data_IF_341787230466
#
_entry.id   IF_341787230466
#
_cell.length_a   1.000
_cell.length_b   1.000
_cell.length_c   1.000
_cell.angle_alpha   90.00
_cell.angle_beta   90.00
_cell.angle_gamma   90.00
#
_symmetry.space_group_name_H-M   'P 1'
#
loop_
_entity.id
_entity.type
_entity.pdbx_description
1 polymer ?
#
# COMPACT_ATOMS: atom_id res chain seq x y z
N UNK A 1 -7.96 -23.08 3.17
CA UNK A 1 -8.36 -24.08 2.38
C UNK A 1 -7.32 -24.06 1.21
N UNK A 2 -7.70 -23.10 0.41
CA UNK A 2 -7.07 -23.06 -1.08
C UNK A 2 -5.46 -23.01 -0.70
N UNK A 3 -5.09 -22.38 0.12
CA UNK A 3 -3.12 -22.17 0.15
C UNK A 3 -2.88 -23.84 0.27
N UNK A 4 -3.69 -25.00 0.73
CA UNK A 4 -2.98 -26.27 0.57
C UNK A 4 -2.65 -26.70 -0.98
N UNK A 5 -3.48 -26.12 -1.52
CA UNK A 5 -3.90 -26.33 -3.19
C UNK A 5 -2.50 -25.81 -4.04
N UNK A 6 -2.60 -24.32 -3.33
CA UNK A 6 -1.93 -23.28 -4.23
C UNK A 6 -0.68 -23.05 -3.23
N UNK A 7 0.17 -23.18 -3.81
CA UNK A 7 1.95 -22.38 -3.64
C UNK A 7 2.54 -21.69 -4.15
N UNK A 8 2.31 -20.41 -4.13
CA UNK A 8 2.73 -19.50 -4.53
C UNK A 8 4.03 -18.82 -3.87
N UNK A 9 4.70 -18.51 -4.69
CA UNK A 9 6.06 -18.54 -3.77
C UNK A 9 7.06 -16.47 -4.52
N UNK A 10 6.75 -15.69 -3.53
CA UNK A 10 7.21 -14.48 -3.69
C UNK A 10 8.99 -14.82 -4.54
N UNK A 11 8.99 -13.68 -5.16
CA UNK A 11 10.19 -13.35 -5.74
C UNK A 11 11.54 -13.24 -5.08
N UNK A 12 12.48 -13.87 -4.77
CA UNK A 12 13.70 -13.80 -4.07
C UNK A 12 14.30 -12.36 -3.95
N UNK A 13 14.18 -11.91 -5.72
CA UNK A 13 15.10 -9.95 -5.08
C UNK A 13 13.68 -9.65 -4.56
N UNK A 14 12.55 -9.54 -4.99
CA UNK A 14 11.58 -8.64 -4.27
C UNK A 14 11.96 -8.64 -3.07
N UNK A 15 11.45 -10.02 -2.38
CA UNK A 15 11.86 -10.27 -0.95
C UNK A 15 12.72 -9.36 -0.11
N UNK A 16 14.11 -9.90 -1.15
CA UNK A 16 15.54 -9.38 -0.83
C UNK A 16 15.73 -8.07 -0.29
N UNK A 17 14.88 -6.92 -1.59
CA UNK A 17 14.80 -5.74 -1.32
C UNK A 17 14.20 -5.08 -0.20
N UNK A 18 12.94 -5.78 -0.04
CA UNK A 18 12.20 -5.54 0.69
C UNK A 18 12.79 -5.87 2.29
N UNK A 19 13.28 -7.47 2.39
CA UNK A 19 14.37 -7.35 3.67
C UNK A 19 14.85 -6.13 3.88
N UNK A 20 15.80 -5.92 2.69
CA UNK A 20 16.91 -4.76 3.03
C UNK A 20 16.41 -3.15 3.65
N UNK A 21 15.03 -3.11 3.12
CA UNK A 21 14.28 -1.90 3.69
C UNK A 21 13.60 -2.24 4.95
N UNK A 22 13.48 -3.39 5.39
CA UNK A 22 12.62 -3.76 6.47
C UNK A 22 13.62 -3.76 7.89
N UNK A 23 15.11 -3.62 7.15
CA UNK A 23 16.68 -3.75 8.12
C UNK A 23 16.62 -2.40 8.38
N UNK A 24 16.84 -1.57 7.39
CA UNK A 24 17.55 -0.14 6.77
C UNK A 24 16.43 0.83 7.99
N UNK A 25 15.49 0.63 8.29
CA UNK A 25 14.39 1.06 8.79
C UNK A 25 13.88 0.54 10.14
N UNK A 26 14.40 -0.22 10.47
CA UNK A 26 14.02 -0.78 11.52
C UNK A 26 12.78 -1.01 11.60
N UNK A 27 11.84 -1.89 10.98
CA UNK A 27 10.22 -1.34 11.22
C UNK A 27 10.14 -3.05 11.96
N UNK A 28 10.77 -3.91 12.10
CA UNK A 28 10.68 -5.33 12.63
C UNK A 28 9.52 -6.17 12.02
N UNK A 29 9.23 -5.70 10.70
CA UNK A 29 8.08 -6.53 10.48
C UNK A 29 8.74 -8.27 9.83
N UNK A 30 7.59 -9.17 10.11
CA UNK A 30 7.58 -10.94 10.06
C UNK A 30 8.07 -10.58 8.79
N UNK A 31 8.92 -11.29 7.96
CA UNK A 31 8.60 -11.15 6.54
C UNK A 31 7.94 -13.09 6.05
N UNK A 32 7.66 -13.80 6.86
CA UNK A 32 6.93 -14.94 7.18
C UNK A 32 5.38 -14.75 6.74
N UNK A 33 4.76 -13.54 6.52
CA UNK A 33 3.39 -13.25 6.37
C UNK A 33 2.85 -12.21 5.18
N UNK A 34 2.31 -12.84 4.54
CA UNK A 34 1.77 -11.67 3.59
C UNK A 34 1.20 -10.46 3.88
N UNK A 35 0.69 -10.23 4.69
CA UNK A 35 0.18 -8.68 5.95
C UNK A 35 1.09 -7.89 5.69
N UNK A 36 2.43 -8.51 6.24
CA UNK A 36 3.63 -7.52 6.51
C UNK A 36 4.81 -7.53 5.37
N UNK A 37 4.56 -8.26 4.06
CA UNK A 37 4.37 -7.96 2.64
C UNK A 37 3.96 -6.74 2.26
N UNK A 38 2.26 -6.78 2.45
CA UNK A 38 1.92 -6.00 1.79
C UNK A 38 2.26 -4.54 2.52
N UNK A 39 2.15 -4.46 3.73
CA UNK A 39 2.88 -3.03 4.93
C UNK A 39 3.83 -2.56 4.59
N UNK A 40 4.93 -3.30 3.95
CA UNK A 40 6.35 -3.18 3.29
C UNK A 40 6.42 -2.70 2.27
N UNK A 41 5.25 -3.27 1.35
CA UNK A 41 4.78 -2.31 0.10
C UNK A 41 4.48 -0.74 0.17
N UNK A 42 3.62 -1.19 0.67
CA UNK A 42 3.27 0.18 1.18
C UNK A 42 4.23 1.65 1.86
N UNK A 43 4.94 0.99 2.84
CA UNK A 43 6.29 1.68 3.38
C UNK A 43 7.26 2.13 1.75
N UNK A 44 7.53 1.10 1.14
CA UNK A 44 8.08 1.21 0.40
C UNK A 44 7.96 2.08 -1.15
N UNK A 45 6.57 2.03 -1.05
CA UNK A 45 5.99 2.63 -2.14
C UNK A 45 5.77 4.39 -1.48
N UNK A 46 5.09 4.86 -0.29
CA UNK A 46 5.64 5.61 0.42
C UNK A 46 7.00 6.61 0.87
N UNK A 47 7.94 5.80 1.10
CA UNK A 47 9.38 6.47 0.84
C UNK A 47 9.57 6.69 -0.69
N UNK A 48 9.41 6.14 -1.83
CA UNK A 48 9.97 6.55 -3.09
C UNK A 48 9.01 7.68 -3.28
N UNK A 49 8.27 8.09 -2.67
CA UNK A 49 7.32 9.19 -2.89
C UNK A 49 7.44 10.05 -1.79
N UNK A 50 8.49 9.98 -0.56
CA UNK A 50 8.82 11.38 0.18
C UNK A 50 10.51 11.36 -0.69
N UNK A 51 10.94 10.46 -1.55
CA UNK A 51 12.06 11.19 -2.15
C UNK A 51 11.73 11.58 -3.50
N UNK A 52 10.49 12.12 -4.06
CA UNK A 52 9.80 12.51 -4.90
C UNK A 52 9.80 14.17 -4.27
N UNK A 53 9.22 14.46 -3.19
CA UNK A 53 9.43 15.96 -2.60
C UNK A 53 10.86 16.27 -2.16
N UNK A 54 11.37 15.75 -1.51
CA UNK A 54 12.54 16.25 -1.19
C UNK A 54 13.59 16.59 -2.83
N UNK A 55 13.21 15.82 -3.83
CA UNK A 55 14.14 15.61 -5.11
C UNK A 55 13.36 16.76 -5.89
N UNK A 56 11.96 17.20 -5.69
CA UNK A 56 11.12 18.67 -5.63
C UNK A 56 11.90 19.91 -5.37
N UNK A 57 12.05 19.37 -3.99
CA UNK A 57 12.61 21.34 -2.99
C UNK A 57 14.15 21.09 -3.47
N UNK A 58 15.17 20.43 -3.68
CA UNK A 58 16.27 20.57 -4.30
C UNK A 58 16.39 21.24 -5.71
N UNK A 59 15.71 20.33 -6.50
CA UNK A 59 15.54 20.88 -7.93
C UNK A 59 15.15 22.76 -7.55
N UNK A 60 14.14 22.80 -7.03
CA UNK A 60 13.55 23.98 -6.95
C UNK A 60 14.65 25.08 -6.07
N UNK A 61 15.30 24.51 -5.02
CA UNK A 61 15.96 25.75 -4.13
C UNK A 61 17.81 25.89 -5.15
N UNK A 62 17.87 25.01 -6.13
CA UNK A 62 19.23 24.84 -7.07
C UNK A 62 18.55 25.78 -8.14
N UNK A 63 17.46 25.85 -8.76
CA UNK A 63 16.95 26.97 -9.59
C UNK A 63 17.03 28.12 -9.12
N UNK A 64 16.55 28.60 -7.93
CA UNK A 64 16.41 29.85 -7.61
C UNK A 64 17.56 30.30 -6.34
N UNK A 65 18.97 29.49 -6.75
CA UNK A 65 20.03 29.76 -6.29
C UNK A 65 20.58 30.88 -5.84
N UNK A 66 20.77 31.60 -7.17
CA UNK A 66 21.70 33.12 -6.89
C UNK A 66 20.57 34.09 -5.99
N UNK A 67 19.10 33.98 -5.83
CA UNK A 67 18.63 34.50 -4.96
C UNK A 67 18.23 34.08 -3.71
N UNK A 68 18.50 32.81 -3.78
CA UNK A 68 17.73 32.15 -2.37
C UNK A 68 18.38 32.69 -1.05
N UNK A 69 19.27 32.88 -0.86
CA UNK A 69 19.76 33.75 0.34
C UNK A 69 19.08 34.96 0.69
N UNK A 70 18.61 35.79 0.16
CA UNK A 70 18.27 37.17 0.00
C UNK A 70 16.65 37.26 0.45
N UNK A 71 16.06 35.62 -0.05
CA UNK A 71 14.76 35.50 0.26
C UNK A 71 14.36 34.97 1.83
N UNK A 72 13.01 35.68 2.51
CA UNK A 72 12.59 35.14 3.58
C UNK A 72 12.05 34.08 3.47
N UNK A 73 11.88 33.46 4.41
CA UNK A 73 11.12 32.21 4.90
C UNK A 73 10.06 31.93 4.01
N UNK A 74 9.11 33.10 4.34
CA UNK A 74 7.55 32.86 3.41
C UNK A 74 7.75 33.02 2.33
N UNK A 75 8.65 33.68 1.52
CA UNK A 75 8.79 34.14 0.14
C UNK A 75 9.29 32.95 -0.58
N UNK A 76 10.42 31.94 0.07
CA UNK A 76 10.88 30.50 0.03
C UNK A 76 9.73 29.70 -0.13
N UNK A 77 8.97 29.49 0.91
CA UNK A 77 7.69 28.61 1.05
C UNK A 77 6.77 28.79 0.20
N UNK A 78 6.55 29.84 -0.77
CA UNK A 78 5.76 30.70 -1.84
C UNK A 78 6.16 30.28 -3.03
N UNK A 79 7.36 30.45 -3.47
CA UNK A 79 8.13 29.77 -4.35
C UNK A 79 7.89 28.25 -4.27
N UNK A 80 8.66 27.44 -3.51
CA UNK A 80 7.95 25.91 -3.22
C UNK A 80 6.74 25.48 -3.47
N UNK A 81 5.42 25.94 -2.81
CA UNK A 81 3.95 25.36 -2.78
C UNK A 81 4.25 25.28 -4.51
N UNK A 82 4.10 26.65 -5.14
CA UNK A 82 3.41 27.19 -6.15
C UNK A 82 4.38 26.35 -7.55
N UNK A 83 5.86 26.14 -7.19
CA UNK A 83 6.85 25.55 -8.26
C UNK A 83 6.49 24.20 -8.02
N UNK A 84 6.37 23.47 -6.59
CA UNK A 84 5.87 21.62 -6.61
C UNK A 84 4.47 21.33 -7.11
N UNK A 85 3.40 22.44 -7.22
CA UNK A 85 2.06 22.14 -6.90
C UNK A 85 1.86 21.22 -7.76
N UNK A 86 2.00 20.98 -8.95
CA UNK A 86 2.12 19.89 -10.59
C UNK A 86 2.61 18.97 -9.91
N UNK A 87 3.31 18.93 -9.77
CA UNK A 87 4.07 17.60 -8.89
C UNK A 87 3.45 16.74 -7.55
N UNK A 88 3.31 17.64 -6.99
CA UNK A 88 2.35 17.27 -5.48
C UNK A 88 1.04 16.71 -5.82
N UNK A 89 0.13 17.22 -6.39
CA UNK A 89 -0.88 17.29 -6.80
C UNK A 89 -0.97 15.72 -7.67
N UNK A 90 -0.12 15.80 -8.30
CA UNK A 90 -0.22 14.14 -9.39
C UNK A 90 0.47 12.83 -8.03
N UNK A 91 0.79 13.46 -6.54
CA UNK A 91 0.99 12.26 -6.01
C UNK A 91 -0.28 11.17 -5.46
N UNK A 92 -0.02 9.81 -5.11
CA UNK A 92 -1.22 9.37 -4.35
C UNK A 92 -1.23 10.00 -2.60
N UNK A 93 -2.38 10.27 -2.34
CA UNK A 93 -3.01 11.14 -0.99
C UNK A 93 -4.01 10.27 -0.61
N UNK A 94 -4.53 10.42 0.89
CA UNK A 94 -5.92 10.06 1.40
C UNK A 94 -5.81 11.55 2.62
N UNK A 95 -7.26 11.45 3.14
CA UNK A 95 -7.38 12.16 3.75
C UNK A 95 -7.40 11.95 5.03
N UNK A 96 -6.75 12.11 6.51
CA UNK A 96 -7.26 12.12 7.90
C UNK A 96 -7.18 12.57 8.62
N UNK A 97 -8.15 13.15 9.53
CA UNK A 97 -8.51 14.09 10.44
C UNK A 97 -7.91 15.40 9.86
N UNK A 98 -9.14 16.00 8.58
CA UNK A 98 -8.28 16.50 8.34
C UNK A 98 -7.46 17.29 7.44
N UNK A 99 -6.41 16.43 6.98
CA UNK A 99 -5.00 16.35 6.81
C UNK A 99 -4.92 15.39 5.71
N UNK A 100 -4.47 15.82 3.89
CA UNK A 100 -3.64 14.92 3.29
C UNK A 100 -2.33 14.55 3.77
N UNK A 101 -2.71 13.01 3.67
CA UNK A 101 -1.28 12.14 3.77
C UNK A 101 -1.04 11.88 2.64
N UNK A 102 0.44 12.02 2.18
CA UNK A 102 1.02 12.03 1.37
C UNK A 102 2.14 10.78 1.60
N UNK A 103 2.96 10.46 2.80
CA UNK A 103 3.66 9.86 3.76
C UNK A 103 3.31 9.19 4.67
N UNK A 104 2.02 7.54 4.18
CA UNK A 104 1.96 7.15 5.26
C UNK A 104 2.75 6.57 6.47
N UNK A 105 3.80 6.89 6.39
CA UNK A 105 5.35 6.09 7.71
C UNK A 105 4.89 7.66 8.74
N UNK A 106 4.64 8.78 8.27
CA UNK A 106 4.55 9.91 9.20
C UNK A 106 3.10 10.27 9.65
N UNK A 107 3.48 10.92 10.89
CA UNK A 107 2.04 11.67 11.04
C UNK A 107 1.37 12.59 10.79
N UNK A 108 0.45 13.25 11.29
CA UNK A 108 -0.34 14.24 10.27
C UNK A 108 0.77 15.18 10.27
N UNK A 109 1.54 16.31 11.52
CA UNK A 109 2.06 17.11 11.32
C UNK A 109 3.58 16.99 10.82
N UNK A 110 3.80 15.93 10.53
CA UNK A 110 5.27 16.22 9.49
C UNK A 110 4.72 15.43 8.15
N UNK A 111 3.16 15.46 7.85
CA UNK A 111 2.66 15.43 6.76
C UNK A 111 1.78 16.78 5.91
N UNK A 112 1.67 17.46 6.60
CA UNK A 112 1.53 18.89 6.87
C UNK A 112 2.93 19.97 6.35
N UNK A 113 3.71 19.84 7.02
CA UNK A 113 5.08 20.23 7.21
C UNK A 113 5.50 20.23 5.84
N UNK A 114 5.65 18.69 5.13
CA UNK A 114 6.33 18.86 3.79
C UNK A 114 5.27 19.20 2.59
N UNK A 115 3.57 18.87 3.15
CA UNK A 115 2.80 19.85 2.00
C UNK A 115 2.96 21.07 2.34
N UNK A 116 2.98 21.73 3.33
CA UNK A 116 2.16 22.90 3.65
C UNK A 116 3.48 24.26 3.83
N UNK A 117 4.92 23.59 4.12
CA UNK A 117 5.76 24.61 5.13
C UNK A 117 7.28 23.47 4.77
N UNK A 118 7.03 23.62 3.27
CA UNK A 118 8.39 22.25 3.08
C UNK A 118 9.97 23.47 3.14
N UNK A 119 9.48 24.74 3.17
CA UNK A 119 10.73 25.45 3.49
C UNK A 119 11.40 25.35 5.06
N UNK A 120 10.50 24.55 5.89
CA UNK A 120 11.15 23.80 6.94
C UNK A 120 12.50 23.45 6.84
N UNK A 121 12.64 22.60 6.03
CA UNK A 121 13.54 21.28 6.02
C UNK A 121 15.20 22.03 5.58
N UNK A 122 14.80 23.40 5.72
CA UNK A 122 16.06 23.94 5.60
C UNK A 122 16.93 24.66 7.12
N UNK A 123 15.76 24.80 7.98
CA UNK A 123 16.20 24.53 9.37
C UNK A 123 16.96 23.35 10.18
N UNK A 124 18.69 23.40 10.75
CA UNK A 124 19.42 22.36 10.98
C UNK A 124 18.15 21.25 12.12
N UNK A 125 17.47 21.65 12.52
CA UNK A 125 16.70 20.65 13.44
C UNK A 125 15.98 19.82 12.48
N UNK A 126 15.18 20.41 11.34
CA UNK A 126 14.54 19.51 10.37
C UNK A 126 15.44 19.24 9.57
N UNK A 127 16.55 19.35 9.19
CA UNK A 127 17.47 18.13 8.28
C UNK A 127 17.90 17.32 9.07
N UNK A 128 17.76 16.85 9.94
CA UNK A 128 17.50 15.84 11.04
C UNK A 128 16.38 14.72 10.08
N UNK A 129 15.32 15.42 10.23
CA UNK A 129 14.18 15.02 9.72
C UNK A 129 14.49 14.31 7.81
N UNK A 130 15.19 14.94 7.45
CA UNK A 130 15.98 14.31 5.94
C UNK A 130 16.32 12.95 5.92
N UNK A 131 17.26 13.02 6.67
CA UNK A 131 18.10 11.78 6.80
C UNK A 131 18.18 10.71 8.32
N UNK A 132 17.34 11.20 9.26
CA UNK A 132 17.48 10.39 10.40
C UNK A 132 15.69 10.03 10.86
N UNK A 133 14.83 9.58 9.93
CA UNK A 133 13.47 9.50 10.31
C UNK A 133 12.94 8.57 11.06
N UNK A 134 13.80 7.27 11.34
CA UNK A 134 13.82 6.65 11.65
C UNK A 134 12.56 6.43 13.28
N UNK A 135 12.89 7.25 14.11
CA UNK A 135 12.26 7.25 15.12
C UNK A 135 10.69 7.99 14.78
N UNK A 136 10.84 8.78 13.54
CA UNK A 136 9.58 9.46 13.26
C UNK A 136 8.21 8.29 12.72
N UNK A 137 8.45 6.90 12.29
CA UNK A 137 8.11 6.55 11.73
C UNK A 137 6.61 5.77 12.69
N UNK A 138 5.53 6.13 11.99
CA UNK A 138 4.30 5.61 13.06
C UNK A 138 3.85 4.14 12.02
N UNK A 139 3.52 3.10 13.08
CA UNK A 139 2.85 2.03 12.64
C UNK A 139 1.70 2.29 11.45
N UNK A 140 1.61 1.38 10.48
CA UNK A 140 0.68 1.95 9.18
C UNK A 140 -0.58 1.60 9.78
N UNK A 141 -0.97 1.07 10.97
CA UNK A 141 -2.19 0.64 11.52
C UNK A 141 -2.73 2.19 11.97
N UNK A 142 -1.79 3.07 12.35
CA UNK A 142 -2.70 4.11 12.76
C UNK A 142 -3.46 4.89 11.80
N UNK A 143 -3.38 4.56 10.34
CA UNK A 143 -4.37 5.20 9.38
C UNK A 143 -5.21 4.36 8.84
N UNK A 144 -5.70 3.10 9.24
CA UNK A 144 -6.34 1.30 9.19
C UNK A 144 -5.80 1.60 7.93
N UNK A 145 -7.08 1.11 6.68
CA UNK A 145 -7.56 1.01 5.80
C UNK A 145 -6.37 1.95 4.50
N UNK A 146 -6.63 3.28 4.97
CA UNK A 146 -6.34 3.96 4.19
C UNK A 146 -5.28 4.48 3.32
N UNK A 147 -4.38 3.96 2.90
CA UNK A 147 -2.77 3.72 2.62
C UNK A 147 -3.09 2.84 1.62
N UNK A 148 -3.94 1.49 2.39
CA UNK A 148 -4.32 0.50 0.53
C UNK A 148 -5.50 1.11 -0.21
N UNK A 149 -6.43 1.51 0.16
CA UNK A 149 -7.28 2.57 -0.57
C UNK A 149 -6.56 3.76 -1.56
N UNK A 150 -5.47 4.32 -1.28
CA UNK A 150 -5.11 5.32 -1.95
C UNK A 150 -4.13 4.79 -2.50
N UNK A 151 -4.11 3.05 -2.66
CA UNK A 151 -3.10 2.51 -3.72
C UNK A 151 -1.28 2.54 -3.35
N UNK A 152 -1.28 3.01 -2.45
CA UNK A 152 0.02 2.87 -1.68
C UNK A 152 0.98 1.39 -1.88
N UNK A 153 -0.08 0.39 -2.49
CA UNK A 153 0.50 -1.30 -2.02
C UNK A 153 0.96 -1.53 -3.68
N UNK A 154 1.79 -2.35 -3.52
CA UNK A 154 1.73 -3.10 -5.06
C UNK A 154 0.91 -3.81 -5.33
N UNK A 155 -0.33 -3.82 -4.37
CA UNK A 155 -1.53 -4.87 -5.08
C UNK A 155 -2.85 -4.24 -5.53
N UNK A 156 -3.06 -4.77 -6.73
CA UNK A 156 -4.55 -4.43 -7.09
C UNK A 156 -5.55 -3.91 -5.87
N UNK A 157 -6.26 -2.67 -5.75
CA UNK A 157 -7.39 -2.86 -5.27
C UNK A 157 -8.09 -3.00 -6.24
N UNK A 158 -9.21 -3.99 -5.60
CA UNK A 158 -10.29 -4.33 -6.25
C UNK A 158 -11.89 -4.23 -6.34
N UNK A 159 -12.17 -3.59 -4.65
CA UNK A 159 -13.28 -3.39 -4.16
C UNK A 159 -12.35 -2.93 -2.57
N UNK A 160 -12.81 -1.64 -2.16
CA UNK A 160 -13.30 -0.84 -1.22
C UNK A 160 -14.88 -1.13 -0.63
N UNK A 161 -15.25 -1.16 0.71
CA UNK A 161 -16.79 -1.10 1.48
C UNK A 161 -16.09 -0.98 2.69
N UNK A 162 -16.99 0.15 3.32
CA UNK A 162 -16.93 0.12 4.93
C UNK A 162 -15.39 -0.10 5.54
N UNK A 163 -15.13 -0.99 6.23
CA UNK A 163 -13.36 -1.03 6.67
C UNK A 163 -13.01 -2.03 6.46
N UNK A 164 -13.08 -2.64 5.11
CA UNK A 164 -12.99 -3.50 4.55
C UNK A 164 -12.37 -3.51 2.50
N UNK A 165 -11.12 -4.19 2.45
CA UNK A 165 -10.86 -4.00 0.96
C UNK A 165 -10.47 -5.33 0.63
N UNK A 166 -10.51 -5.48 -1.15
CA UNK A 166 -10.14 -6.91 -1.22
C UNK A 166 -9.15 -6.40 -2.42
N UNK A 167 -7.68 -6.85 -2.07
CA UNK A 167 -6.52 -6.56 -3.09
C UNK A 167 -6.45 -7.85 -3.73
N UNK A 168 -5.60 -7.98 -4.62
CA UNK A 168 -5.15 -9.22 -6.03
C UNK A 168 -3.83 -8.57 -5.86
N UNK A 169 -2.96 -9.92 -5.94
CA UNK A 169 -1.63 -9.93 -6.36
C UNK A 169 -1.78 -10.17 -8.02
N UNK A 170 -1.10 -9.74 -8.67
CA UNK A 170 -1.36 -10.03 -10.44
C UNK A 170 0.13 -11.02 -10.54
N UNK A 171 0.78 -11.16 -9.11
CA UNK A 171 1.92 -11.89 -9.47
C UNK A 171 2.08 -13.06 -9.06
N UNK A 172 1.52 -13.23 -8.17
CA UNK A 172 1.13 -14.57 -7.40
C UNK A 172 -0.61 -15.26 -7.80
N UNK A 173 -1.32 -14.30 -7.98
CA UNK A 173 -2.80 -14.48 -8.28
C UNK A 173 -3.62 -14.78 -7.33
N UNK A 174 -3.00 -13.86 -6.50
CA UNK A 174 -4.00 -14.09 -4.72
C UNK A 174 -4.63 -13.38 -4.31
N UNK A 175 -5.78 -13.31 -3.78
CA UNK A 175 -6.38 -12.52 -3.67
C UNK A 175 -6.77 -12.33 -2.24
N UNK A 176 -6.39 -11.07 -1.39
CA UNK A 176 -6.18 -10.67 -0.48
C UNK A 176 -7.68 -9.76 0.46
N UNK A 177 -8.54 -10.23 1.51
CA UNK A 177 -9.54 -9.65 2.19
C UNK A 177 -8.59 -9.12 3.10
N UNK A 178 -8.72 -7.92 3.81
CA UNK A 178 -8.36 -6.53 4.46
C UNK A 178 -9.18 -5.91 5.35
N UNK A 179 -9.44 -6.15 6.42
CA UNK A 179 -10.23 -5.64 7.46
C UNK A 179 -9.16 -4.94 8.33
N UNK A 180 -9.50 -4.19 9.39
CA UNK A 180 -8.90 -3.65 10.67
C UNK A 180 -8.95 -4.95 11.73
N UNK A 181 -9.23 -6.19 11.24
CA UNK A 181 -8.89 -6.96 12.69
C UNK A 181 -9.16 -8.27 11.78
N UNK A 182 -9.14 -8.36 10.66
CA UNK A 182 -8.96 -10.02 9.89
C UNK A 182 -8.41 -9.81 8.53
N UNK A 183 -7.74 -10.75 7.96
CA UNK A 183 -6.50 -11.01 6.67
C UNK A 183 -7.10 -12.28 6.78
N UNK A 184 -7.44 -12.09 5.39
CA UNK A 184 -7.52 -13.53 5.05
C UNK A 184 -6.85 -13.52 3.54
N UNK A 185 -6.27 -14.79 2.80
CA UNK A 185 -6.00 -15.08 1.77
C UNK A 185 -6.22 -16.44 0.71
N UNK A 186 -6.77 -15.85 -0.48
CA UNK A 186 -7.34 -17.06 -1.31
C UNK A 186 -6.38 -17.24 -2.94
N UNK A 187 -5.73 -18.00 -2.45
CA UNK A 187 -4.95 -18.20 -3.86
C UNK A 187 -5.89 -18.92 -4.28
N UNK A 188 -5.43 -18.61 -6.18
CA UNK A 188 -5.89 -19.20 -7.39
C UNK A 188 -4.76 -20.45 -7.82
N UNK A 189 -5.24 -20.60 -9.40
CA UNK A 189 -4.22 -21.18 -10.09
C UNK A 189 -3.19 -20.23 -10.48
N UNK A 190 -1.86 -20.24 -10.65
CA UNK A 190 -0.83 -19.14 -11.03
C UNK A 190 -1.56 -19.53 -12.53
N UNK A 191 -1.81 -20.42 -13.32
CA UNK A 191 -1.83 -20.92 -14.83
C UNK A 191 -2.90 -19.84 -15.14
N UNK A 192 -3.81 -19.71 -14.10
CA UNK A 192 -5.03 -19.51 -14.93
C UNK A 192 -5.12 -17.38 -15.11
N UNK A 193 -5.59 -16.90 -15.92
CA UNK A 193 -5.59 -15.64 -16.25
C UNK A 193 -6.98 -15.32 -15.73
N UNK A 194 -7.98 -14.00 -15.12
CA UNK A 194 -8.96 -13.70 -15.02
C UNK A 194 -8.88 -12.38 -15.91
N UNK A 195 -9.92 -11.57 -16.52
CA UNK A 195 -10.28 -10.54 -17.51
C UNK A 195 -10.51 -9.53 -15.92
N UNK A 196 -10.63 -8.48 -16.06
CA UNK A 196 -10.93 -7.59 -15.25
C UNK A 196 -12.58 -7.88 -14.75
N UNK A 197 -13.20 -7.73 -15.16
CA UNK A 197 -14.74 -8.18 -15.11
C UNK A 197 -14.86 -9.19 -14.25
N UNK A 198 -14.43 -10.67 -14.81
CA UNK A 198 -13.89 -11.86 -13.67
C UNK A 198 -13.42 -11.20 -11.83
N UNK A 199 -12.51 -10.86 -12.27
CA UNK A 199 -11.62 -10.61 -11.26
C UNK A 199 -12.37 -9.38 -10.03
N UNK A 200 -13.55 -7.95 -10.44
CA UNK A 200 -14.50 -7.67 -10.29
C UNK A 200 -15.63 -8.49 -9.17
N UNK A 201 -16.12 -9.40 -9.75
CA UNK A 201 -17.29 -10.54 -9.35
C UNK A 201 -16.82 -10.92 -8.76
N UNK A 202 -15.28 -11.45 -8.60
CA UNK A 202 -15.25 -12.40 -7.37
C UNK A 202 -14.66 -11.31 -6.63
N UNK A 203 -14.35 -10.51 -6.53
CA UNK A 203 -13.87 -9.40 -5.49
C UNK A 203 -15.49 -9.19 -4.71
N UNK A 204 -16.63 -8.63 -5.06
CA UNK A 204 -17.68 -8.77 -4.76
C UNK A 204 -18.36 -9.84 -3.93
N UNK A 205 -17.92 -11.08 -4.73
CA UNK A 205 -18.41 -12.16 -4.15
C UNK A 205 -17.93 -12.39 -2.71
N UNK A 206 -16.31 -12.11 -2.36
CA UNK A 206 -15.86 -11.79 -1.26
C UNK A 206 -16.23 -11.40 0.01
N UNK A 207 -16.42 -10.12 -0.29
CA UNK A 207 -16.99 -9.16 0.50
C UNK A 207 -18.63 -9.48 0.92
N UNK A 208 -19.52 -10.26 0.33
CA UNK A 208 -20.73 -10.07 0.53
C UNK A 208 -21.16 -11.94 1.09
N UNK A 209 -20.62 -12.72 0.04
CA UNK A 209 -20.54 -14.14 0.57
C UNK A 209 -19.60 -14.95 0.26
N UNK A 210 -18.57 -15.71 0.98
CA UNK A 210 -17.47 -16.32 0.81
C UNK A 210 -18.31 -17.85 -0.35
N UNK A 211 -19.46 -18.18 -0.04
CA UNK A 211 -19.71 -19.31 -0.81
C UNK A 211 -19.38 -18.85 -2.18
N UNK A 212 -20.04 -17.47 -2.59
CA UNK A 212 -19.98 -17.39 -3.65
C UNK A 212 -19.38 -17.00 -4.87
N UNK A 213 -18.66 -16.61 -4.03
CA UNK A 213 -16.72 -16.66 -4.43
C UNK A 213 -16.50 -17.72 -5.07
N UNK A 214 -16.74 -18.81 -4.75
CA UNK A 214 -15.88 -20.16 -4.61
C UNK A 214 -16.78 -20.90 -5.77
N UNK A 215 -17.97 -20.25 -5.59
CA UNK A 215 -18.98 -20.83 -6.98
C UNK A 215 -18.31 -20.45 -8.42
N UNK A 216 -17.93 -19.15 -8.16
CA UNK A 216 -17.37 -18.00 -9.49
C UNK A 216 -16.14 -18.88 -9.19
N UNK A 217 -15.00 -18.96 -8.30
CA UNK A 217 -13.74 -19.78 -8.59
C UNK A 217 -14.17 -21.19 -9.55
N UNK A 218 -15.02 -21.89 -9.37
CA UNK A 218 -15.74 -23.23 -9.79
C UNK A 218 -15.84 -22.35 -11.25
N UNK A 219 -16.53 -21.96 -11.64
CA UNK A 219 -17.09 -21.70 -12.38
C UNK A 219 -15.77 -20.96 -13.86
N UNK A 220 -14.83 -20.28 -13.29
CA UNK A 220 -13.76 -19.69 -13.93
C UNK A 220 -13.00 -20.44 -14.37
N UNK A 221 -12.55 -21.43 -13.87
CA UNK A 221 -11.81 -23.04 -13.28
C UNK A 221 -11.09 -22.52 -13.08
N UNK A 222 -10.76 -21.77 -12.63
CA UNK A 222 -9.71 -20.49 -11.54
C UNK A 222 -8.74 -21.89 -10.41
N UNK A 223 -9.63 -22.83 -9.86
CA UNK A 223 -9.04 -23.44 -9.19
C UNK A 223 -8.48 -25.29 -9.66
N UNK A 224 -7.93 -25.63 -9.02
CA UNK A 224 -7.62 -26.96 -9.08
C UNK A 224 -8.64 -28.49 -9.08
N UNK A 225 -8.58 -28.88 -9.70
CA UNK A 225 -9.86 -30.11 -10.08
C UNK A 225 -10.26 -30.53 -8.46
N UNK A 226 -8.35 -31.12 -7.77
CA UNK A 226 -8.36 -30.93 -6.13
C UNK A 226 -9.28 -31.07 -5.66
N UNK A 227 -9.32 -29.53 -5.21
CA UNK A 227 -10.01 -28.16 -4.89
C UNK A 227 -11.91 -28.42 -4.83
N UNK A 228 -11.56 -28.29 -5.79
CA UNK A 228 -13.07 -28.39 -6.18
C UNK A 228 -14.05 -29.35 -5.73
N UNK A 229 -13.56 -30.66 -5.56
CA UNK A 229 -13.92 -32.42 -5.18
C UNK A 229 -14.12 -31.62 -3.61
N UNK A 230 -12.83 -31.13 -3.17
CA UNK A 230 -13.18 -31.03 -1.68
C UNK A 230 -13.92 -29.72 -0.99
N UNK A 231 -14.56 -28.92 -1.69
CA UNK A 231 -15.46 -27.79 -1.31
C UNK A 231 -16.76 -28.91 -1.76
N UNK A 232 -16.90 -29.24 -2.46
CA UNK A 232 -18.25 -29.64 -2.82
C UNK A 232 -18.23 -31.39 -1.48
N UNK A 233 -17.65 -31.58 -0.87
CA UNK A 233 -17.58 -32.78 -0.28
C UNK A 233 -17.98 -32.27 1.11
N UNK A 234 -17.23 -30.67 1.66
CA UNK A 234 -17.56 -29.96 2.94
C UNK A 234 -18.74 -29.74 2.62
N UNK A 235 -19.66 -29.26 1.89
CA UNK A 235 -20.71 -28.31 1.64
C UNK A 235 -21.82 -29.26 1.71
N UNK A 236 -21.87 -31.10 0.95
CA UNK A 236 -22.39 -31.78 1.11
C UNK A 236 -22.22 -32.47 2.67
N UNK A 237 -21.83 -32.29 3.70
CA UNK A 237 -21.60 -32.19 4.86
C UNK A 237 -22.31 -31.88 5.77
N UNK A 238 -22.21 -30.19 5.33
CA UNK A 238 -22.95 -29.30 5.88
C UNK A 238 -24.10 -29.11 5.56
N UNK A 239 -24.73 -29.75 4.50
CA UNK A 239 -26.61 -29.86 4.02
C UNK A 239 -26.91 -30.98 5.17
N UNK A 240 -26.07 -31.94 5.25
CA UNK A 240 -26.52 -33.38 6.24
C UNK A 240 -26.69 -33.20 7.58
N UNK A 241 -26.12 -32.15 8.50
CA UNK A 241 -26.49 -31.47 9.88
C UNK A 241 -27.76 -30.87 9.78
#
# INVERSE_FOLDING_TARGET
>A
MLARYHKQKLDKAIVQKLRDINKKYELNYKLDSDLDYIKLSVFKNALSQKEVFEKTYEAIRSKYFDMWDRLSFNERNEILLQDSKATITGLRSFQFEDTAIYIPFFDRLLNSLYANETAILELPQFFELYKKFNDKIIPLEFYGIAPLVAGFSDFTLLLHQDHKVVLYDTIKRVFYKVSENDFKRYPIDVKKSLNDHQLNTLAHALCSQEDSFYDHLIEYEAIKKRCIKKILKLRKKETKK
#
